data_IF_356354282202
#
_entry.id   IF_356354282202
#
_cell.length_a   1.000
_cell.length_b   1.000
_cell.length_c   1.000
_cell.angle_alpha   90.00
_cell.angle_beta   90.00
_cell.angle_gamma   90.00
#
_symmetry.space_group_name_H-M   'P 1'
#
loop_
_entity.id
_entity.type
_entity.pdbx_description
1 polymer ?
#
# COMPACT_ATOMS: atom_id res chain seq x y z
N UNK A 1 -8.65 -6.02 19.33
CA UNK A 1 -8.86 -4.61 18.85
C UNK A 1 -7.55 -4.24 18.83
N UNK A 2 -6.59 -4.11 19.88
CA UNK A 2 -5.47 -3.43 19.60
C UNK A 2 -4.03 -4.30 18.61
N UNK A 3 -4.25 -5.72 18.40
CA UNK A 3 -3.66 -6.61 17.62
C UNK A 3 -3.65 -6.22 16.68
N UNK A 4 -5.21 -5.86 15.75
CA UNK A 4 -5.19 -5.94 14.33
C UNK A 4 -4.95 -4.32 14.20
N UNK A 5 -4.83 -3.42 14.62
CA UNK A 5 -4.79 -1.86 14.59
C UNK A 5 -3.27 -1.62 14.60
N UNK A 6 -2.46 -2.75 15.35
CA UNK A 6 -0.77 -3.21 15.31
C UNK A 6 -0.24 -3.49 14.28
N UNK A 7 -1.07 -4.80 13.73
CA UNK A 7 -0.62 -5.51 12.55
C UNK A 7 -0.61 -4.69 11.22
N UNK A 8 -2.57 -4.22 11.16
CA UNK A 8 -2.36 -3.02 9.97
C UNK A 8 -0.77 -1.87 9.81
N UNK A 9 -0.54 -0.96 11.36
CA UNK A 9 -0.07 -0.03 11.15
C UNK A 9 1.62 -1.14 10.72
N UNK A 10 1.69 -1.72 11.19
CA UNK A 10 3.28 -2.42 11.12
C UNK A 10 3.35 -2.99 9.56
N UNK A 11 2.28 -3.10 9.21
CA UNK A 11 2.16 -3.31 7.51
C UNK A 11 2.37 -2.73 6.81
N UNK A 12 1.91 -1.68 7.22
CA UNK A 12 1.47 -0.01 5.93
C UNK A 12 3.15 0.60 5.79
N UNK A 13 3.68 0.71 7.23
CA UNK A 13 5.14 0.69 7.48
C UNK A 13 5.59 -0.09 6.91
N UNK A 14 6.16 -1.04 6.34
CA UNK A 14 7.12 -1.97 6.11
C UNK A 14 6.24 -2.32 4.87
N UNK A 15 5.48 -2.06 4.25
CA UNK A 15 4.84 -2.12 2.37
C UNK A 15 5.84 -0.89 2.15
N UNK A 16 5.36 0.68 2.40
CA UNK A 16 5.65 1.75 2.20
C UNK A 16 7.38 1.43 1.82
N UNK A 17 8.35 1.02 2.51
CA UNK A 17 9.64 0.67 2.17
C UNK A 17 9.94 0.79 1.25
N UNK A 18 9.81 -0.80 0.53
CA UNK A 18 10.16 -1.20 -0.65
C UNK A 18 9.03 -0.38 -1.93
N UNK A 19 7.99 0.12 -1.86
CA UNK A 19 7.43 1.42 -2.28
C UNK A 19 8.27 2.56 -2.70
N UNK A 20 9.20 3.22 -1.87
CA UNK A 20 10.12 3.98 -1.90
C UNK A 20 10.91 3.38 -2.88
N UNK A 21 12.11 2.32 -2.69
CA UNK A 21 12.72 1.38 -2.84
C UNK A 21 12.36 1.48 -4.30
N UNK A 22 11.03 1.19 -4.49
CA UNK A 22 11.00 1.28 -6.55
C UNK A 22 10.84 2.60 -6.71
N UNK A 23 10.10 3.85 -6.29
CA UNK A 23 10.46 4.86 -6.94
C UNK A 23 12.12 5.41 -7.13
N UNK A 24 12.75 4.90 -6.20
CA UNK A 24 13.75 5.29 -6.30
C UNK A 24 15.02 4.70 -7.73
N UNK A 25 14.97 3.69 -8.03
CA UNK A 25 15.16 2.72 -9.00
C UNK A 25 14.70 3.48 -10.36
N UNK A 26 13.30 4.16 -10.53
CA UNK A 26 12.36 4.50 -11.34
C UNK A 26 12.82 6.34 -11.64
N UNK A 27 14.08 6.59 -10.70
CA UNK A 27 14.60 8.13 -10.75
C UNK A 27 13.04 9.19 -10.40
N UNK A 28 12.52 8.71 -9.62
CA UNK A 28 11.09 9.63 -9.26
C UNK A 28 11.84 10.97 -8.44
N UNK A 29 11.25 11.98 -8.61
CA UNK A 29 11.87 12.99 -7.80
C UNK A 29 11.67 13.28 -6.20
N UNK A 30 12.43 13.66 -5.31
CA UNK A 30 12.47 13.62 -4.00
C UNK A 30 11.40 14.14 -3.55
N UNK A 31 10.46 14.92 -4.27
CA UNK A 31 9.27 15.37 -3.72
C UNK A 31 8.14 14.51 -3.89
N UNK A 32 8.59 13.56 -4.92
CA UNK A 32 7.31 12.66 -5.42
C UNK A 32 7.27 11.50 -4.75
N UNK A 33 8.55 10.69 -3.98
CA UNK A 33 8.73 10.00 -3.36
C UNK A 33 7.73 9.75 -2.20
N UNK A 34 7.65 10.66 -1.68
CA UNK A 34 6.78 10.75 -0.35
C UNK A 34 5.18 10.33 -0.36
N UNK A 35 5.27 10.72 -2.09
CA UNK A 35 3.47 10.16 -2.63
C UNK A 35 3.73 8.59 -2.46
N UNK A 36 5.21 8.28 -3.60
CA UNK A 36 4.95 7.03 -3.16
C UNK A 36 5.06 6.07 -2.24
N UNK A 37 5.64 6.89 -1.09
CA UNK A 37 5.50 5.94 0.46
C UNK A 37 4.44 5.89 0.80
N UNK A 38 3.34 6.90 0.66
CA UNK A 38 1.93 7.06 1.21
C UNK A 38 1.51 6.12 -0.02
N UNK A 39 1.44 5.79 -1.06
CA UNK A 39 0.65 5.03 -2.17
C UNK A 39 0.76 3.64 -1.28
N UNK A 40 2.59 3.31 -1.35
CA UNK A 40 1.86 1.78 -0.89
C UNK A 40 2.00 1.35 0.16
N UNK A 41 1.77 2.21 0.96
CA UNK A 41 0.78 2.04 2.63
C UNK A 41 -0.25 1.93 2.34
N UNK A 42 -0.86 2.73 1.35
CA UNK A 42 -2.67 2.72 1.40
C UNK A 42 -2.90 1.41 0.42
N UNK A 43 -2.13 1.19 -0.80
CA UNK A 43 -2.46 -0.28 -1.45
C UNK A 43 -1.94 -0.96 -0.96
N UNK A 44 -1.64 -1.01 0.24
CA UNK A 44 -0.97 -2.59 1.25
C UNK A 44 -2.32 -2.44 2.00
N UNK A 45 -2.70 -1.42 2.46
CA UNK A 45 -4.11 -1.50 4.15
C UNK A 45 -5.17 -2.26 3.14
N UNK A 46 -5.40 -1.33 2.02
CA UNK A 46 -6.61 -1.71 1.05
C UNK A 46 -6.61 -3.20 0.68
N UNK A 47 -5.40 -3.33 0.30
CA UNK A 47 -5.52 -4.59 0.14
C UNK A 47 -5.75 -5.85 1.09
N UNK A 48 -5.09 -5.59 2.62
CA UNK A 48 -5.33 -6.34 3.57
C UNK A 48 -7.07 -6.42 4.26
N UNK A 49 -7.55 -5.04 3.92
CA UNK A 49 -8.76 -4.58 4.83
C UNK A 49 -9.88 -4.96 3.79
N UNK A 50 -9.48 -5.98 2.18
CA UNK A 50 -10.04 -6.34 1.50
C UNK A 50 -10.48 -8.18 1.55
N UNK A 51 -8.84 -8.67 1.93
CA UNK A 51 -8.43 -9.75 2.49
C UNK A 51 -9.62 -10.07 4.01
N UNK A 52 -9.19 -9.26 4.87
CA UNK A 52 -10.66 -9.30 6.22
C UNK A 52 -12.35 -9.61 5.50
N UNK A 53 -12.34 -9.22 4.80
CA UNK A 53 -13.59 -9.02 3.56
C UNK A 53 -14.02 -10.25 3.22
N UNK A 54 -12.92 -11.33 2.95
CA UNK A 54 -13.06 -12.67 2.70
C UNK A 54 -13.36 -12.87 1.08
N UNK A 55 -12.47 -11.75 0.32
CA UNK A 55 -12.36 -11.33 -0.99
C UNK A 55 -11.06 -12.18 -1.20
N UNK A 56 -11.21 -12.90 -2.79
CA UNK A 56 -10.29 -13.41 -3.06
C UNK A 56 -8.65 -12.81 -3.40
N UNK A 57 -7.64 -13.16 -3.27
CA UNK A 57 -6.54 -12.17 -3.55
C UNK A 57 -6.94 -11.35 -5.10
N UNK A 58 -6.84 -11.79 -5.97
CA UNK A 58 -6.98 -11.34 -7.03
C UNK A 58 -7.69 -10.01 -7.01
N UNK A 59 -8.58 -10.28 -6.66
CA UNK A 59 -9.62 -8.87 -6.39
C UNK A 59 -9.55 -7.76 -5.63
N UNK A 60 -9.12 -8.60 -4.45
CA UNK A 60 -8.19 -7.47 -3.32
C UNK A 60 -6.94 -6.91 -3.78
N UNK A 61 -6.20 -7.20 -4.66
CA UNK A 61 -4.75 -6.91 -4.93
C UNK A 61 -5.21 -5.94 -6.33
N UNK A 62 -6.24 -6.52 -7.31
CA UNK A 62 -7.16 -5.66 -8.04
C UNK A 62 -7.66 -4.19 -7.87
N UNK A 63 -8.72 -4.31 -6.81
CA UNK A 63 -9.07 -3.27 -6.32
C UNK A 63 -8.53 -2.07 -5.23
N UNK A 64 -7.26 -3.09 -5.18
CA UNK A 64 -6.12 -1.80 -4.25
C UNK A 64 -5.54 -1.08 -5.43
N UNK A 65 -4.58 -2.01 -6.00
CA UNK A 65 -3.84 -0.91 -7.18
C UNK A 65 -5.11 -0.30 -8.33
N UNK A 66 -6.10 -0.42 -8.67
CA UNK A 66 -7.41 0.82 -8.85
C UNK A 66 -7.00 1.45 -8.15
N UNK A 67 -7.51 1.61 -6.24
CA UNK A 67 -7.88 2.33 -5.41
C UNK A 67 -6.37 3.67 -6.21
N UNK A 68 -5.49 2.99 -5.91
CA UNK A 68 -3.80 4.26 -5.86
C UNK A 68 -4.12 4.41 -7.51
N UNK A 69 -4.09 3.48 -8.53
CA UNK A 69 -4.10 4.11 -9.88
C UNK A 69 -5.07 5.05 -10.16
N UNK A 70 -6.11 5.23 -9.82
CA UNK A 70 -7.27 6.23 -9.57
C UNK A 70 -7.02 7.77 -8.69
N UNK A 71 -5.61 7.51 -8.11
CA UNK A 71 -5.54 8.69 -7.40
C UNK A 71 -3.69 9.27 -7.51
N UNK A 72 -3.29 8.39 -8.31
CA UNK A 72 -1.66 8.44 -8.80
C UNK A 72 -1.93 9.59 -10.20
#
# INVERSE_FOLDING_TARGET
MNEMILHYLLSALFSAIPAVGFGMVFNVPKHALNFCALGGAIAYTSRLALLDLHMPIELATFLASLLIGTIA
#
